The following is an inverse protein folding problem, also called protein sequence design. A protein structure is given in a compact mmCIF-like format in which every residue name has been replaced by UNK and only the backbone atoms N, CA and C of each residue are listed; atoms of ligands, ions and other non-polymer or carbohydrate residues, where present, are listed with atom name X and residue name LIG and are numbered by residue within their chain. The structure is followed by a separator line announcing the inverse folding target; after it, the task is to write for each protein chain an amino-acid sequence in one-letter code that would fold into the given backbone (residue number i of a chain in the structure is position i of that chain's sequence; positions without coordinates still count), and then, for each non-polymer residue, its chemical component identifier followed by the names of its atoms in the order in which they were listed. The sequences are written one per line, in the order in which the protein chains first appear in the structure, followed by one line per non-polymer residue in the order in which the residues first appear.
data_IF_827256222600
#
_entry.id   IF_827256222600
#
_cell.length_a   1.000
_cell.length_b   1.000
_cell.length_c   1.000
_cell.angle_alpha   90.00
_cell.angle_beta   90.00
_cell.angle_gamma   90.00
#
_symmetry.space_group_name_H-M   'P 1'
#
loop_
_entity.id
_entity.type
_entity.pdbx_description
1 polymer ?
#
# COMPACT_ATOMS: atom_id res chain seq x y z
N UNK A 1 2.54 -9.61 -14.41
CA UNK A 1 1.44 -10.12 -15.45
C UNK A 1 0.20 -10.66 -14.69
N UNK A 2 0.71 -11.33 -13.87
CA UNK A 2 -0.77 -12.58 -12.87
C UNK A 2 -1.35 -11.69 -12.34
N UNK A 3 -1.48 -10.23 -11.72
CA UNK A 3 -2.13 -9.28 -11.05
C UNK A 3 -3.20 -8.79 -12.21
N UNK A 4 -3.10 -8.17 -13.54
CA UNK A 4 -4.10 -8.10 -14.13
C UNK A 4 -4.69 -9.01 -14.57
N UNK A 5 -4.48 -10.00 -14.96
CA UNK A 5 -5.47 -11.18 -14.99
C UNK A 5 -6.14 -11.56 -14.72
N UNK A 6 -6.32 -11.81 -12.54
CA UNK A 6 -7.01 -11.89 -12.63
C UNK A 6 -8.22 -10.69 -11.87
N UNK A 7 -7.75 -10.04 -12.41
CA UNK A 7 -8.93 -8.53 -12.83
C UNK A 7 -9.49 -8.71 -13.83
N UNK A 8 -9.17 -9.24 -14.89
CA UNK A 8 -9.95 -9.57 -16.42
C UNK A 8 -11.48 -10.12 -15.86
N UNK A 9 -11.26 -10.85 -15.38
CA UNK A 9 -13.25 -11.17 -15.45
C UNK A 9 -14.48 -10.36 -15.00
N UNK A 10 -13.23 -9.81 -13.94
CA UNK A 10 -14.21 -8.29 -13.35
C UNK A 10 -14.28 -7.26 -13.88
N UNK A 11 -13.40 -6.57 -15.26
CA UNK A 11 -13.34 -5.88 -15.49
C UNK A 11 -14.58 -6.48 -17.03
N UNK A 12 -14.90 -7.16 -17.47
CA UNK A 12 -15.74 -8.13 -18.20
C UNK A 12 -17.38 -7.59 -17.99
N UNK A 13 -17.26 -8.26 -16.64
CA UNK A 13 -18.47 -8.68 -15.83
C UNK A 13 -19.25 -6.93 -14.95
N UNK A 14 -18.13 -6.67 -14.58
CA UNK A 14 -18.84 -5.34 -13.65
C UNK A 14 -18.05 -3.65 -13.78
N UNK A 15 -17.14 -3.39 -14.67
CA UNK A 15 -16.52 -2.38 -14.66
C UNK A 15 -16.64 -1.04 -14.32
N UNK A 16 -18.01 -0.62 -14.22
CA UNK A 16 -18.45 -0.01 -13.09
C UNK A 16 -18.36 -0.40 -11.38
N UNK A 17 -18.85 -1.41 -11.50
CA UNK A 17 -18.61 -1.63 -9.68
C UNK A 17 -17.20 -1.42 -9.81
N UNK A 18 -16.23 -2.00 -10.54
CA UNK A 18 -15.30 -2.53 -10.61
C UNK A 18 -14.10 -1.36 -10.26
N UNK A 19 -14.47 -0.02 -11.05
CA UNK A 19 -13.57 0.69 -11.00
C UNK A 19 -14.24 2.16 -10.36
N UNK A 20 -15.89 2.36 -10.33
CA UNK A 20 -16.62 3.51 -9.84
C UNK A 20 -17.29 3.20 -8.64
N UNK A 21 -17.26 2.16 -8.12
CA UNK A 21 -18.08 1.95 -6.25
C UNK A 21 -18.54 3.24 -5.51
N UNK A 22 -19.03 3.73 -5.39
CA UNK A 22 -19.15 4.58 -4.53
C UNK A 22 -19.02 4.76 -2.72
N UNK A 23 -18.19 3.19 -2.63
CA UNK A 23 -17.77 2.93 -1.40
C UNK A 23 -16.40 2.46 -1.26
N UNK A 24 -15.89 2.35 -2.56
CA UNK A 24 -14.83 1.71 -2.75
C UNK A 24 -13.50 2.49 -1.68
N UNK A 25 -13.06 1.87 -1.46
CA UNK A 25 -11.85 2.65 -0.83
C UNK A 25 -10.95 3.36 -0.75
N UNK A 26 -11.22 3.41 -2.17
CA UNK A 26 -10.11 4.33 -3.62
C UNK A 26 -11.39 5.67 -3.78
N UNK A 27 -12.72 5.11 -3.48
CA UNK A 27 -13.54 6.55 -3.78
C UNK A 27 -13.73 7.42 -2.72
N UNK A 28 -13.89 7.06 -1.65
CA UNK A 28 -13.96 7.92 -0.79
C UNK A 28 -12.54 8.50 -0.18
N UNK A 29 -11.36 8.10 -0.67
CA UNK A 29 -10.05 8.44 -0.88
C UNK A 29 -10.40 9.72 -2.11
N UNK A 30 -11.05 9.77 -3.59
CA UNK A 30 -11.06 10.49 -4.57
C UNK A 30 -12.41 11.41 -4.16
N UNK A 31 -13.30 11.19 -3.31
CA UNK A 31 -14.40 11.95 -2.98
C UNK A 31 -13.45 13.51 -2.29
N UNK A 32 -12.41 13.01 -1.93
CA UNK A 32 -11.00 14.13 -1.37
C UNK A 32 -10.34 14.35 -2.62
N UNK A 33 -9.76 13.05 -2.81
CA UNK A 33 -8.50 12.84 -3.61
C UNK A 33 -8.63 13.38 -5.30
N UNK A 34 -7.53 14.47 -5.43
CA UNK A 34 -7.54 14.53 -7.26
C UNK A 34 -6.86 13.63 -7.62
N UNK A 35 -7.58 13.26 -9.05
CA UNK A 35 -7.73 11.98 -9.83
C UNK A 35 -6.09 12.15 -10.33
N UNK A 36 -5.38 13.36 -10.68
CA UNK A 36 -4.07 13.84 -10.73
C UNK A 36 -3.14 13.35 -10.19
N UNK A 37 -3.39 12.87 -8.33
CA UNK A 37 -2.38 12.68 -7.88
C UNK A 37 -2.43 11.47 -7.86
N UNK A 38 -3.54 10.53 -7.90
CA UNK A 38 -3.64 8.37 -8.53
C UNK A 38 -2.75 8.38 -9.55
N UNK A 39 -3.11 9.51 -10.54
CA UNK A 39 -2.26 9.09 -11.95
C UNK A 39 -0.43 9.32 -11.97
N UNK A 40 -0.37 10.41 -10.93
CA UNK A 40 0.91 10.53 -10.68
C UNK A 40 1.83 9.36 -9.79
N UNK A 41 1.08 8.59 -8.56
CA UNK A 41 1.37 8.02 -8.09
C UNK A 41 1.31 6.63 -8.54
N UNK A 42 0.69 5.88 -9.59
CA UNK A 42 0.51 5.05 -9.99
C UNK A 42 1.58 4.12 -10.82
N UNK A 43 2.45 5.12 -11.80
CA UNK A 43 3.99 5.17 -12.15
C UNK A 43 4.64 4.73 -11.26
N UNK A 44 4.76 5.81 -10.19
CA UNK A 44 5.68 5.63 -8.95
C UNK A 44 5.61 4.53 -8.46
N UNK A 45 4.47 4.05 -8.14
CA UNK A 45 3.76 2.84 -6.89
C UNK A 45 4.72 1.58 -8.02
N UNK A 46 4.21 1.03 -9.19
CA UNK A 46 4.84 0.69 -10.15
C UNK A 46 6.33 0.35 -10.09
N UNK A 47 6.75 1.75 -10.54
CA UNK A 47 8.72 1.74 -10.57
C UNK A 47 8.94 0.96 -8.93
N UNK A 48 9.07 1.55 -7.80
CA UNK A 48 9.13 0.76 -6.71
C UNK A 48 8.85 -0.57 -6.41
N UNK A 49 7.78 -0.90 -6.82
CA UNK A 49 6.99 -1.95 -6.39
C UNK A 49 8.00 -3.11 -7.49
N UNK A 50 9.09 -2.70 -8.23
CA UNK A 50 9.63 -4.09 -8.67
C UNK A 50 11.03 -3.85 -8.93
N UNK A 51 11.19 -2.90 -7.82
CA UNK A 51 12.42 -3.00 -6.92
C UNK A 51 12.80 -4.10 -5.88
N UNK A 52 12.26 -4.98 -5.75
CA UNK A 52 12.42 -5.80 -4.65
C UNK A 52 13.25 -7.09 -5.46
N UNK A 53 14.27 -7.62 -3.98
CA UNK A 53 14.94 -8.58 -4.36
C UNK A 53 14.38 -10.27 -3.26
N UNK A 54 13.54 -9.74 -2.34
CA UNK A 54 13.34 -10.64 -1.36
C UNK A 54 11.91 -10.32 -0.82
N UNK A 55 11.20 -11.26 -0.67
CA UNK A 55 9.78 -11.35 0.25
C UNK A 55 9.51 -10.08 1.17
N UNK A 56 10.37 -10.21 2.10
CA UNK A 56 10.28 -8.80 2.79
C UNK A 56 10.51 -7.43 2.18
N UNK A 57 11.35 -7.92 1.73
CA UNK A 57 11.31 -5.98 0.70
C UNK A 57 10.22 -5.72 -0.16
N UNK A 58 9.54 -6.72 -0.56
CA UNK A 58 8.10 -6.85 -1.42
C UNK A 58 7.19 -5.78 -0.21
N UNK A 59 7.05 -6.64 0.66
CA UNK A 59 6.66 -6.21 1.75
C UNK A 59 6.36 -5.11 2.32
N UNK A 60 7.27 -4.73 2.46
CA UNK A 60 7.93 -3.52 3.27
C UNK A 60 7.71 -2.34 2.09
N UNK A 61 8.31 -2.20 0.81
CA UNK A 61 7.83 -1.11 -0.04
C UNK A 61 6.39 -1.10 -0.55
N UNK A 62 5.61 -2.41 -0.50
CA UNK A 62 4.02 -2.60 -0.39
C UNK A 62 3.58 -1.22 0.74
N UNK A 63 3.88 -1.83 1.66
CA UNK A 63 3.52 -1.05 2.88
C UNK A 63 3.63 0.50 2.83
N UNK A 64 5.20 0.79 2.53
CA UNK A 64 5.45 1.96 2.15
C UNK A 64 4.66 3.04 1.18
N UNK A 65 4.65 2.34 -0.14
CA UNK A 65 3.43 3.08 -1.07
C UNK A 65 2.49 3.17 -0.96
N UNK A 66 1.91 2.80 -0.09
CA UNK A 66 0.44 3.14 0.72
C UNK A 66 0.66 4.05 1.55
N UNK A 67 0.96 4.00 2.91
CA UNK A 67 1.07 5.09 3.62
C UNK A 67 1.57 6.32 2.92
N UNK A 68 2.59 6.38 1.91
CA UNK A 68 3.22 7.39 1.45
C UNK A 68 2.21 8.46 0.79
N UNK A 69 1.20 7.13 -0.09
CA UNK A 69 0.17 7.88 -0.91
C UNK A 69 -1.06 8.45 -0.21
N UNK A 70 -1.56 7.69 1.00
CA UNK A 70 -2.32 8.63 2.25
C UNK A 70 -1.84 9.58 2.39
N UNK A 71 -0.60 9.82 2.77
CA UNK A 71 0.37 11.34 3.81
C UNK A 71 -0.12 12.40 2.39
N UNK A 72 0.50 12.13 0.99
CA UNK A 72 0.65 13.02 0.27
C UNK A 72 -0.69 13.63 -0.35
N UNK A 73 -1.58 12.33 -0.43
CA UNK A 73 -3.05 13.08 -0.99
C UNK A 73 -3.77 13.69 0.28
N UNK A 74 -3.29 13.56 1.64
CA UNK A 74 -3.53 14.06 2.72
C UNK A 74 -3.34 15.46 2.87
N UNK A 75 -1.94 15.86 2.64
CA UNK A 75 -1.26 17.12 2.46
C UNK A 75 -1.11 18.22 1.97
N UNK A 76 -1.55 17.38 0.47
CA UNK A 76 -2.30 18.08 -0.96
C UNK A 76 -3.62 18.66 -1.00
N UNK A 77 -4.55 17.60 -0.32
CA UNK A 77 -5.81 18.45 0.11
C UNK A 77 -5.95 19.35 0.85
N UNK A 78 -5.14 19.59 1.91
CA UNK A 78 -4.54 20.37 3.16
C UNK A 78 -4.19 21.63 2.21
N UNK A 79 -3.09 21.16 1.62
CA UNK A 79 -2.75 22.61 1.01
C UNK A 79 -3.33 23.33 -0.02
N UNK A 80 -4.54 23.00 -1.12
CA UNK A 80 -5.50 23.19 -1.63
C UNK A 80 -6.21 23.97 -0.99
N UNK A 81 -7.13 22.96 0.23
CA UNK A 81 -8.22 23.62 0.68
C UNK A 81 -7.70 24.40 2.13
N UNK A 82 -6.62 24.27 2.55
CA UNK A 82 -6.39 25.69 3.71
C UNK A 82 -6.67 24.69 5.18
N UNK A 83 -7.37 23.66 4.86
CA UNK A 83 -7.80 22.84 5.96
C UNK A 83 -7.23 22.64 7.02
N UNK A 84 -5.62 22.82 6.92
CA UNK A 84 -4.44 22.39 8.28
C UNK A 84 -5.25 22.38 9.73
N UNK A 85 -6.35 23.04 10.06
CA UNK A 85 -6.52 22.87 11.74
C UNK A 85 -8.06 21.75 11.83
N UNK A 86 -8.10 21.05 10.67
CA UNK A 86 -9.69 20.40 10.49
C UNK A 86 -9.24 18.42 10.24
N UNK A 87 -7.32 18.26 10.49
CA UNK A 87 -7.67 16.98 10.20
C UNK A 87 -8.14 15.98 10.66
N UNK A 88 -7.95 16.08 12.17
CA UNK A 88 -8.93 14.82 12.34
C UNK A 88 -10.48 15.01 12.10
N UNK A 89 -11.04 16.24 11.54
CA UNK A 89 -12.33 16.34 11.75
C UNK A 89 -12.85 15.76 9.99
N UNK A 90 -11.84 16.10 9.03
CA UNK A 90 -12.03 15.97 7.26
C UNK A 90 -11.42 14.70 7.18
N UNK A 91 -10.52 14.45 7.28
CA UNK A 91 -9.58 13.02 7.00
C UNK A 91 -9.55 11.70 7.85
N UNK A 92 -10.35 10.96 7.09
CA UNK A 92 -10.15 9.42 7.83
C UNK A 92 -8.98 8.91 7.89
N UNK A 93 -8.64 8.98 9.34
CA UNK A 93 -7.20 8.16 9.20
C UNK A 93 -7.09 7.33 9.49
N UNK A 94 -8.39 6.15 9.33
CA UNK A 94 -8.50 4.60 8.82
C UNK A 94 -7.43 4.21 7.72
N UNK A 95 -7.62 5.85 6.64
CA UNK A 95 -6.92 4.63 5.59
C UNK A 95 -5.40 4.16 5.70
N UNK A 96 -4.74 4.80 7.22
CA UNK A 96 -3.29 4.35 7.21
C UNK A 96 -3.94 2.51 7.49
N UNK A 97 -4.77 2.03 7.80
CA UNK A 97 -4.53 0.82 8.11
C UNK A 97 -4.92 0.11 7.00
N UNK A 98 -4.37 0.31 5.82
CA UNK A 98 -3.94 -0.50 4.22
C UNK A 98 -2.98 -0.69 4.23
N UNK A 99 -1.91 0.02 5.26
CA UNK A 99 -0.52 -0.02 5.16
C UNK A 99 -0.16 -1.86 5.76
N UNK A 100 -1.27 -1.69 7.15
CA UNK A 100 -1.09 -2.80 8.16
C UNK A 100 -0.64 -4.15 7.90
N UNK A 101 -1.21 -4.90 7.03
CA UNK A 101 -1.18 -6.00 6.53
C UNK A 101 0.35 -6.35 6.05
N UNK A 102 0.56 -5.69 5.46
CA UNK A 102 2.10 -5.47 4.60
C UNK A 102 2.99 -5.15 5.50
N UNK A 103 2.73 -4.38 6.79
CA UNK A 103 4.07 -4.26 7.39
C UNK A 103 3.78 -5.69 8.67
N UNK A 104 2.85 -5.97 8.76
CA UNK A 104 2.83 -7.47 9.78
C UNK A 104 2.96 -8.65 9.11
N UNK A 105 3.46 -8.60 7.68
CA UNK A 105 3.38 -9.88 6.87
C UNK A 105 5.58 -9.79 6.89
N UNK A 106 6.07 -8.21 6.64
CA UNK A 106 7.24 -7.88 6.71
C UNK A 106 7.93 -8.02 7.69
N UNK A 107 7.11 -7.80 9.05
CA UNK A 107 7.70 -8.27 10.62
C UNK A 107 7.65 -9.81 10.49
N UNK A 108 6.75 -10.61 10.30
CA UNK A 108 6.90 -11.88 10.39
C UNK A 108 7.67 -11.94 10.04
N UNK A 109 8.18 -12.04 8.58
CA UNK A 109 8.99 -12.45 7.82
C UNK A 109 11.06 -12.30 8.24
N UNK A 110 10.77 -11.26 9.21
CA UNK A 110 11.87 -11.12 9.75
C UNK A 110 12.26 -11.81 11.01
N UNK A 111 11.14 -11.96 11.67
CA UNK A 111 11.15 -13.35 12.98
C UNK A 111 11.15 -14.61 12.32
N UNK A 112 11.12 -15.11 11.12
CA UNK A 112 11.54 -16.01 10.03
C UNK A 112 13.28 -16.59 10.20
N UNK A 113 13.58 -15.16 9.25
CA UNK A 113 14.92 -15.10 8.94
C UNK A 113 15.87 -15.28 10.35
N UNK A 114 15.72 -14.27 11.30
CA UNK A 114 16.04 -14.76 12.77
C UNK A 114 16.28 -15.89 13.06
N UNK A 115 14.94 -16.32 13.41
CA UNK A 115 14.87 -17.87 13.70
C UNK A 115 16.13 -18.99 12.89
N UNK A 116 16.03 -18.86 11.55
CA UNK A 116 16.97 -19.85 10.58
C UNK A 116 18.02 -19.23 10.86
N UNK A 117 18.41 -18.05 10.82
CA UNK A 117 19.71 -17.60 11.23
C UNK A 117 20.59 -18.72 11.99
N UNK A 118 19.77 -18.02 13.38
CA UNK A 118 20.30 -18.85 15.11
C UNK A 118 20.08 -20.49 14.65
N UNK A 119 19.31 -20.95 13.91
CA UNK A 119 19.47 -22.41 13.76
C UNK A 119 20.33 -22.96 13.04
N UNK A 120 20.97 -22.08 11.76
CA UNK A 120 21.87 -22.62 10.86
C UNK A 120 23.60 -22.37 12.02
N UNK A 121 23.91 -21.00 12.61
CA UNK A 121 24.98 -21.08 13.06
C UNK A 121 24.70 -22.13 14.65
N UNK A 122 23.59 -22.48 14.80
CA UNK A 122 24.42 -23.52 16.15
C UNK A 122 24.47 -25.06 15.37
N UNK A 123 24.37 -25.33 14.30
CA UNK A 123 24.35 -26.61 13.56
C UNK A 123 26.10 -26.63 13.17
N UNK A 124 26.46 -25.01 12.52
CA UNK A 124 27.71 -25.06 12.05
C UNK A 124 28.70 -25.28 13.56
N UNK A 125 27.97 -24.96 14.76
CA UNK A 125 28.86 -25.02 16.23
C UNK A 125 29.02 -26.68 16.27
N UNK A 126 27.99 -27.63 16.21
CA UNK A 126 28.25 -28.95 16.46
C UNK A 126 29.15 -30.17 15.75
N UNK A 127 29.75 -29.25 14.74
CA UNK A 127 30.37 -29.77 13.92
C UNK A 127 31.68 -30.09 14.62
#
# INVERSE_FOLDING_TARGET
MAFAITFLPFIFWDSEMLFFFKYNPFILQTRQGNILDFLIFLPIGIYWSMKWWHYKQYMEYSAYILGILVVVTFLHNMWIRGEWCEFFDLYDITYFNMMLPFLILAMQSTGTFASNKKKLINMDKIQ
#
